data_IF_920625225673
#
_entry.id   IF_920625225673
#
_cell.length_a   1.000
_cell.length_b   1.000
_cell.length_c   1.000
_cell.angle_alpha   90.00
_cell.angle_beta   90.00
_cell.angle_gamma   90.00
#
_symmetry.space_group_name_H-M   'P 1'
#
loop_
_entity.id
_entity.type
_entity.pdbx_description
1 polymer ?
#
# COMPACT_ATOMS: atom_id res chain seq x y z
N UNK A 1 -45.34 42.55 47.12
CA UNK A 1 -45.96 43.25 47.23
C UNK A 1 -46.47 44.29 46.78
N UNK A 2 -46.67 44.92 45.33
CA UNK A 2 -47.24 45.71 45.16
C UNK A 2 -48.08 46.29 43.46
N UNK A 3 -49.19 45.17 43.44
CA UNK A 3 -50.41 45.55 42.95
C UNK A 3 -50.35 46.53 42.97
N UNK A 4 -50.67 47.73 42.49
CA UNK A 4 -51.58 49.06 42.78
C UNK A 4 -52.78 48.67 42.77
N UNK A 5 -53.39 48.62 43.99
CA UNK A 5 -54.64 48.23 44.05
C UNK A 5 -55.82 49.84 43.23
N UNK A 6 -56.42 49.48 42.50
CA UNK A 6 -57.24 50.48 41.59
C UNK A 6 -58.11 51.06 42.84
N UNK A 7 -57.89 52.04 42.86
CA UNK A 7 -58.66 52.82 43.98
C UNK A 7 -60.10 53.42 43.54
N UNK A 8 -61.27 52.21 43.38
CA UNK A 8 -62.28 52.71 43.03
C UNK A 8 -62.72 54.18 43.24
N UNK A 9 -62.53 54.77 44.43
CA UNK A 9 -63.17 55.66 45.07
C UNK A 9 -62.47 56.77 43.97
N UNK A 10 -61.48 57.24 44.38
CA UNK A 10 -60.72 58.40 43.61
C UNK A 10 -60.96 58.42 42.25
N UNK A 11 -60.88 56.97 41.46
CA UNK A 11 -61.14 56.90 39.86
C UNK A 11 -62.64 57.58 39.83
N UNK A 12 -63.92 57.01 40.51
CA UNK A 12 -65.46 57.72 40.37
C UNK A 12 -65.28 59.01 40.53
N UNK A 13 -64.38 59.75 42.10
CA UNK A 13 -64.41 61.00 42.18
C UNK A 13 -63.68 62.08 40.97
N UNK A 14 -62.91 61.27 40.29
CA UNK A 14 -62.31 62.11 39.10
C UNK A 14 -63.28 62.17 37.93
N UNK A 15 -64.01 60.85 37.51
CA UNK A 15 -65.19 60.73 36.19
C UNK A 15 -66.16 61.80 36.96
N UNK A 16 -66.71 62.30 37.94
CA UNK A 16 -67.67 63.02 38.42
C UNK A 16 -66.95 64.33 38.58
N UNK A 17 -65.94 64.13 38.99
CA UNK A 17 -65.21 66.25 38.41
C UNK A 17 -65.01 66.41 36.79
N UNK A 18 -65.16 65.16 36.15
CA UNK A 18 -64.76 65.28 34.62
C UNK A 18 -66.31 65.61 33.67
N UNK A 19 -67.29 65.78 35.08
CA UNK A 19 -68.82 65.62 34.38
C UNK A 19 -69.64 64.67 34.37
N UNK A 20 -69.37 63.23 34.39
CA UNK A 20 -69.85 62.02 34.36
C UNK A 20 -70.44 61.82 35.82
N UNK A 21 -72.28 61.58 35.17
CA UNK A 21 -73.21 61.39 36.31
C UNK A 21 -72.96 60.21 36.62
N UNK A 22 -73.04 60.08 38.73
CA UNK A 22 -72.36 59.20 39.82
C UNK A 22 -72.40 58.30 39.48
N UNK A 23 -73.25 57.54 38.83
CA UNK A 23 -73.91 56.20 39.08
C UNK A 23 -73.60 55.48 37.14
N UNK A 24 -73.25 56.65 36.19
CA UNK A 24 -72.24 55.93 35.08
C UNK A 24 -70.77 55.80 35.43
N UNK A 25 -69.99 57.05 36.49
CA UNK A 25 -69.00 56.91 36.82
C UNK A 25 -68.49 55.37 37.90
N UNK A 26 -69.30 54.95 38.69
CA UNK A 26 -69.52 53.98 39.75
C UNK A 26 -69.46 52.74 38.10
N UNK A 27 -70.30 53.07 37.65
CA UNK A 27 -70.49 51.65 36.31
C UNK A 27 -69.28 51.62 35.72
N UNK A 28 -68.39 52.49 35.49
CA UNK A 28 -67.33 52.13 34.48
C UNK A 28 -66.06 52.04 35.72
N UNK A 29 -65.85 52.28 36.72
CA UNK A 29 -65.43 51.70 37.96
C UNK A 29 -65.44 50.22 38.00
N UNK A 30 -66.23 50.23 38.49
CA UNK A 30 -66.92 48.56 38.65
C UNK A 30 -66.09 47.75 37.09
N UNK A 31 -66.42 47.86 36.29
CA UNK A 31 -65.76 47.69 34.83
C UNK A 31 -64.69 47.76 34.85
N UNK A 32 -63.98 48.91 35.24
CA UNK A 32 -62.21 48.43 34.47
C UNK A 32 -61.94 47.91 35.55
N UNK A 33 -61.77 48.12 36.83
CA UNK A 33 -61.54 47.33 38.43
C UNK A 33 -61.67 45.71 38.26
N UNK A 34 -62.83 45.23 37.22
CA UNK A 34 -63.15 43.92 36.73
C UNK A 34 -62.35 43.35 35.64
N UNK A 35 -62.34 44.47 34.79
CA UNK A 35 -61.05 43.99 33.63
C UNK A 35 -59.48 43.68 34.06
N UNK A 36 -59.36 44.79 34.86
CA UNK A 36 -57.44 44.11 35.60
C UNK A 36 -57.59 42.88 36.62
N UNK A 37 -58.71 42.52 37.19
CA UNK A 37 -59.47 41.35 37.88
C UNK A 37 -59.17 40.41 37.28
N UNK A 38 -59.57 40.45 35.81
CA UNK A 38 -59.95 39.10 34.82
C UNK A 38 -58.34 39.22 34.05
N UNK A 39 -57.64 40.18 34.13
CA UNK A 39 -56.54 39.90 33.20
C UNK A 39 -55.29 39.26 33.82
N UNK A 40 -55.31 37.98 33.52
CA UNK A 40 -53.76 36.98 33.95
C UNK A 40 -52.14 37.55 33.91
N UNK A 41 -52.10 38.42 34.93
CA UNK A 41 -51.08 39.62 34.50
C UNK A 41 -50.23 38.49 35.57
N UNK A 42 -48.64 38.54 34.91
CA UNK A 42 -47.43 38.01 35.80
C UNK A 42 -47.20 38.85 36.67
N UNK A 43 -47.36 38.56 38.08
CA UNK A 43 -46.61 39.19 39.33
C UNK A 43 -45.42 39.56 39.20
N UNK A 44 -44.93 40.54 39.85
CA UNK A 44 -43.45 40.77 40.53
C UNK A 44 -42.96 39.39 41.08
N UNK A 45 -43.42 39.06 41.83
CA UNK A 45 -43.08 37.43 42.35
C UNK A 45 -42.88 36.47 41.23
N UNK A 46 -43.65 36.16 40.05
CA UNK A 46 -43.59 35.66 38.92
C UNK A 46 -42.67 35.82 38.11
N UNK A 47 -42.04 37.38 37.95
CA UNK A 47 -41.24 37.64 37.14
C UNK A 47 -39.67 37.00 38.35
N UNK A 48 -39.27 37.55 39.30
CA UNK A 48 -38.44 37.14 40.06
C UNK A 48 -38.00 35.76 40.42
N UNK A 49 -38.98 35.19 40.14
CA UNK A 49 -38.73 33.56 40.48
C UNK A 49 -38.21 33.23 38.99
N UNK A 50 -38.69 33.58 37.81
CA UNK A 50 -38.46 33.49 36.63
C UNK A 50 -37.01 33.55 36.36
N UNK A 51 -36.50 34.71 36.95
CA UNK A 51 -35.66 35.52 37.10
C UNK A 51 -34.49 34.70 37.57
N UNK A 52 -34.28 33.77 38.58
CA UNK A 52 -33.61 33.16 39.96
C UNK A 52 -33.83 31.43 38.69
N UNK A 53 -34.76 31.50 38.65
CA UNK A 53 -34.55 29.85 37.45
C UNK A 53 -33.80 30.08 36.39
N UNK A 54 -34.06 31.07 35.79
CA UNK A 54 -33.30 31.38 34.68
C UNK A 54 -31.44 31.66 34.55
N UNK A 55 -31.61 32.28 35.76
CA UNK A 55 -29.92 32.69 36.10
C UNK A 55 -29.46 31.00 36.33
N UNK A 56 -30.46 30.51 37.57
CA UNK A 56 -29.64 29.03 37.62
C UNK A 56 -29.21 28.07 36.46
N UNK A 57 -30.34 28.20 35.11
CA UNK A 57 -30.14 27.33 34.08
C UNK A 57 -28.99 27.98 33.28
N UNK A 58 -28.84 29.22 33.57
CA UNK A 58 -27.24 29.63 32.31
C UNK A 58 -26.12 29.30 33.53
N UNK A 59 -26.40 29.16 34.64
CA UNK A 59 -24.95 28.72 35.64
C UNK A 59 -24.83 27.14 35.35
N UNK A 60 -25.79 26.38 34.86
CA UNK A 60 -26.00 25.42 34.42
C UNK A 60 -25.08 25.19 33.46
N UNK A 61 -25.85 25.70 32.53
CA UNK A 61 -25.25 25.48 30.93
C UNK A 61 -23.80 25.98 30.92
N UNK A 62 -23.41 27.07 31.48
CA UNK A 62 -21.84 27.56 31.54
C UNK A 62 -21.06 26.35 32.28
N UNK A 63 -21.30 25.76 33.19
CA UNK A 63 -20.77 24.27 34.09
C UNK A 63 -20.75 23.33 33.05
N UNK A 64 -21.63 22.98 32.14
CA UNK A 64 -21.66 22.02 31.18
C UNK A 64 -21.02 22.03 29.68
N UNK A 65 -20.74 23.41 29.39
CA UNK A 65 -20.26 24.04 28.66
C UNK A 65 -18.54 23.91 28.63
N UNK A 66 -18.19 24.34 29.73
CA UNK A 66 -17.06 24.28 30.38
C UNK A 66 -16.89 22.87 30.79
N UNK A 67 -17.38 21.85 31.58
CA UNK A 67 -16.93 20.46 31.28
C UNK A 67 -16.62 19.53 29.84
N UNK A 68 -17.70 20.10 28.91
CA UNK A 68 -17.53 19.76 27.39
C UNK A 68 -15.82 20.05 26.82
N UNK A 69 -15.61 21.34 27.22
CA UNK A 69 -14.44 22.22 26.19
C UNK A 69 -12.97 21.64 27.14
N UNK A 70 -12.99 20.93 28.62
CA UNK A 70 -12.43 20.56 29.32
C UNK A 70 -12.07 19.11 28.53
N UNK A 71 -13.19 18.56 28.32
CA UNK A 71 -13.34 17.02 27.32
C UNK A 71 -12.82 16.79 26.19
N UNK A 72 -12.80 18.21 25.42
CA UNK A 72 -12.58 17.99 24.33
C UNK A 72 -10.71 18.02 24.10
N UNK A 73 -10.39 19.42 25.24
CA UNK A 73 -9.19 19.65 25.60
C UNK A 73 -8.40 18.01 25.69
N UNK A 74 -9.19 16.85 26.64
CA UNK A 74 -8.18 15.89 26.81
C UNK A 74 -8.07 14.77 25.34
N UNK A 75 -9.17 15.35 25.02
CA UNK A 75 -9.22 14.12 23.48
C UNK A 75 -8.20 14.78 22.47
N UNK A 76 -8.18 16.17 22.61
CA UNK A 76 -6.85 17.04 22.10
C UNK A 76 -5.77 16.54 21.98
N UNK A 77 -5.26 16.26 23.59
CA UNK A 77 -3.99 15.92 24.23
C UNK A 77 -3.58 14.18 23.86
N UNK A 78 -4.78 13.58 24.00
CA UNK A 78 -4.91 11.51 23.48
C UNK A 78 -4.57 12.23 21.84
N UNK A 79 -5.08 12.46 21.07
CA UNK A 79 -4.89 12.32 19.62
C UNK A 79 -3.56 12.97 19.33
N UNK A 80 -2.80 14.08 19.90
CA UNK A 80 -1.36 14.54 20.31
C UNK A 80 -0.21 13.47 20.06
N UNK A 81 -0.68 12.59 21.73
CA UNK A 81 0.01 11.49 22.11
C UNK A 81 0.02 10.21 20.83
N UNK A 82 -1.45 9.80 20.54
CA UNK A 82 -1.41 9.10 19.22
C UNK A 82 -0.78 9.43 17.62
N UNK A 83 -0.65 10.68 17.48
CA UNK A 83 -0.07 10.99 16.32
C UNK A 83 1.72 10.95 16.55
N UNK A 84 1.98 11.45 18.12
CA UNK A 84 3.61 10.94 18.10
C UNK A 84 4.13 9.50 18.15
N UNK A 85 3.15 8.70 18.71
CA UNK A 85 3.41 7.23 18.76
C UNK A 85 3.66 7.06 17.51
N UNK A 86 2.17 6.83 16.75
CA UNK A 86 2.18 6.66 15.23
C UNK A 86 3.63 7.25 14.17
N UNK A 87 3.98 8.71 14.44
CA UNK A 87 5.06 8.91 13.63
C UNK A 87 6.67 8.39 14.36
N UNK A 88 6.72 8.11 15.49
CA UNK A 88 7.66 6.93 16.07
C UNK A 88 7.63 6.08 15.27
N UNK A 89 6.38 4.78 15.59
CA UNK A 89 6.36 3.63 15.04
C UNK A 89 6.73 3.94 13.57
N UNK A 90 6.17 4.92 12.69
CA UNK A 90 6.81 4.44 10.96
C UNK A 90 7.93 5.09 10.77
N UNK A 91 8.84 5.77 11.78
CA UNK A 91 9.97 6.25 11.45
C UNK A 91 10.97 4.81 11.84
N UNK A 92 10.56 4.19 12.73
CA UNK A 92 11.06 2.65 13.31
C UNK A 92 10.90 2.01 11.77
N UNK A 93 9.66 1.90 11.40
CA UNK A 93 9.37 0.85 10.18
C UNK A 93 10.10 1.58 8.75
N UNK A 94 10.58 2.64 8.55
CA UNK A 94 10.96 3.34 7.39
C UNK A 94 12.34 3.05 7.47
N UNK A 95 13.19 2.94 8.48
CA UNK A 95 14.37 2.89 8.81
C UNK A 95 14.67 0.84 8.80
N UNK A 96 13.66 0.38 8.89
CA UNK A 96 14.18 -1.29 9.18
C UNK A 96 13.57 -1.81 7.86
N UNK A 97 12.79 -1.52 6.81
CA UNK A 97 13.01 -1.37 5.53
C UNK A 97 13.81 -0.89 4.66
N UNK A 98 14.47 0.27 5.47
CA UNK A 98 15.63 0.56 4.86
C UNK A 98 16.95 -0.45 4.65
N UNK A 99 16.86 -0.57 5.98
CA UNK A 99 17.82 -1.91 6.16
C UNK A 99 17.58 -3.31 5.58
N UNK A 100 16.37 -3.89 5.29
CA UNK A 100 16.10 -4.75 4.31
C UNK A 100 16.37 -4.73 3.31
N UNK A 101 16.58 -3.45 2.36
CA UNK A 101 16.19 -2.72 1.16
C UNK A 101 18.18 -3.34 0.61
N UNK A 102 18.51 -2.79 1.55
CA UNK A 102 20.20 -2.70 1.68
C UNK A 102 20.78 -4.10 1.26
N UNK A 103 20.64 -4.67 2.72
CA UNK A 103 20.23 -6.32 2.73
C UNK A 103 20.14 -6.78 1.57
N UNK A 104 19.40 -6.64 1.03
CA UNK A 104 18.90 -7.67 -0.31
C UNK A 104 19.37 -7.23 -1.57
N UNK A 105 20.11 -6.10 -1.76
CA UNK A 105 20.39 -5.52 -2.77
C UNK A 105 22.22 -6.11 -2.37
N UNK A 106 22.82 -6.00 -1.32
CA UNK A 106 24.28 -7.04 -1.15
C UNK A 106 23.80 -8.21 -1.17
N UNK A 107 22.89 -8.86 -1.26
CA UNK A 107 22.60 -10.55 -1.48
C UNK A 107 22.49 -10.50 -2.97
N UNK A 108 21.63 -9.77 -3.71
CA UNK A 108 21.54 -9.86 -5.31
C UNK A 108 23.18 -9.92 -5.42
N UNK A 109 23.78 -8.68 -5.62
CA UNK A 109 25.22 -8.03 -6.02
C UNK A 109 26.36 -9.32 -5.74
N UNK A 110 25.93 -10.28 -4.46
CA UNK A 110 26.66 -11.49 -3.95
C UNK A 110 25.95 -12.12 -5.08
N UNK A 111 25.01 -12.84 -5.05
CA UNK A 111 24.51 -14.37 -6.32
C UNK A 111 25.18 -13.47 -7.83
N UNK A 112 24.80 -12.51 -8.09
CA UNK A 112 25.21 -11.95 -9.46
C UNK A 112 26.70 -12.67 -9.61
N UNK A 113 27.53 -12.18 -8.91
CA UNK A 113 28.69 -12.49 -8.92
C UNK A 113 29.47 -13.69 -8.59
N UNK A 114 28.89 -14.25 -8.14
CA UNK A 114 28.43 -16.15 -8.51
C UNK A 114 28.52 -16.57 -9.31
N UNK A 115 27.47 -15.79 -9.74
CA UNK A 115 27.21 -16.53 -11.17
C UNK A 115 27.76 -16.14 -11.93
N UNK A 116 28.32 -15.22 -12.08
CA UNK A 116 29.37 -14.79 -13.40
C UNK A 116 30.81 -15.36 -13.00
N UNK A 117 30.99 -16.03 -11.90
CA UNK A 117 31.99 -17.03 -11.55
C UNK A 117 31.56 -18.36 -12.20
N UNK A 118 30.86 -18.83 -12.13
CA UNK A 118 30.55 -20.03 -12.63
C UNK A 118 30.22 -19.94 -13.78
N UNK A 119 29.91 -19.08 -14.50
CA UNK A 119 29.60 -18.67 -15.82
C UNK A 119 30.94 -19.33 -16.38
N UNK A 120 31.91 -18.44 -16.10
CA UNK A 120 33.05 -18.08 -16.44
C UNK A 120 34.00 -19.56 -16.07
N UNK A 121 33.74 -20.20 -15.00
CA UNK A 121 33.98 -21.94 -15.13
C UNK A 121 33.52 -22.15 -15.76
N UNK A 122 32.58 -22.42 -16.48
CA UNK A 122 32.18 -23.23 -17.40
C UNK A 122 32.07 -23.34 -18.51
N UNK A 123 32.63 -21.65 -19.07
CA UNK A 123 33.42 -21.71 -20.21
C UNK A 123 34.80 -21.92 -20.54
N UNK A 124 35.55 -22.18 -19.35
CA UNK A 124 36.75 -22.44 -19.10
C UNK A 124 36.65 -24.12 -19.88
N UNK A 125 35.62 -24.83 -18.65
CA UNK A 125 35.97 -25.94 -18.90
C UNK A 125 35.32 -26.51 -20.05
N UNK A 126 34.09 -25.86 -20.64
CA UNK A 126 33.86 -25.98 -21.84
C UNK A 126 35.04 -25.91 -23.35
N UNK A 127 35.83 -24.86 -23.32
CA UNK A 127 36.76 -24.27 -23.94
C UNK A 127 38.13 -25.72 -24.18
N UNK A 128 38.54 -26.24 -22.61
CA UNK A 128 39.25 -27.80 -22.28
C UNK A 128 38.45 -28.94 -23.01
N UNK A 129 37.04 -28.93 -22.73
CA UNK A 129 36.59 -30.19 -23.32
C UNK A 129 36.70 -30.04 -25.25
N UNK A 130 36.44 -28.64 -25.61
CA UNK A 130 36.29 -28.59 -27.80
C UNK A 130 38.24 -29.18 -27.87
N UNK A 131 38.83 -28.06 -26.70
CA UNK A 131 40.21 -28.51 -27.26
C UNK A 131 40.87 -30.12 -27.06
N UNK A 132 40.23 -30.63 -26.43
CA UNK A 132 40.51 -32.13 -25.70
C UNK A 132 39.69 -32.69 -27.57
N UNK A 133 38.77 -32.72 -27.48
CA UNK A 133 37.77 -33.42 -28.81
C UNK A 133 38.43 -33.25 -29.78
N UNK A 134 39.14 -32.05 -30.10
CA UNK A 134 39.63 -31.26 -31.31
C UNK A 134 41.44 -32.67 -31.45
N UNK A 135 41.67 -32.61 -30.76
CA UNK A 135 43.18 -33.42 -29.91
C UNK A 135 42.75 -34.72 -30.65
N UNK A 136 41.80 -35.36 -29.93
CA UNK A 136 41.41 -37.04 -30.37
C UNK A 136 40.87 -36.95 -31.75
N UNK A 137 39.99 -36.35 -32.28
CA UNK A 137 39.51 -35.98 -33.71
C UNK A 137 40.59 -36.21 -34.82
N UNK A 138 41.85 -35.74 -34.09
CA UNK A 138 43.01 -35.45 -35.29
C UNK A 138 43.84 -36.44 -34.86
N UNK A 139 44.22 -37.35 -34.02
CA UNK A 139 45.08 -38.73 -33.85
C UNK A 139 44.22 -39.80 -34.06
N UNK A 140 42.39 -39.29 -34.11
CA UNK A 140 41.71 -40.75 -34.96
C UNK A 140 41.91 -40.36 -36.28
N UNK A 141 41.96 -39.63 -37.22
CA UNK A 141 42.13 -39.15 -38.82
C UNK A 141 43.39 -39.38 -38.58
N UNK A 142 44.61 -39.29 -38.14
CA UNK A 142 46.06 -39.88 -38.13
C UNK A 142 46.11 -41.35 -38.81
N UNK A 143 45.15 -42.37 -37.16
CA UNK A 143 44.94 -43.53 -37.00
C UNK A 143 44.64 -44.05 -38.54
N UNK A 144 43.48 -43.40 -39.41
CA UNK A 144 42.39 -44.10 -40.01
C UNK A 144 43.53 -43.77 -41.44
N UNK A 145 44.46 -43.19 -41.92
CA UNK A 145 45.07 -42.29 -43.04
C UNK A 145 46.00 -43.63 -42.65
N UNK A 146 47.03 -43.80 -41.62
CA UNK A 146 47.84 -44.96 -41.63
C UNK A 146 47.54 -46.17 -41.59
N UNK A 147 46.34 -46.49 -41.42
CA UNK A 147 45.57 -47.67 -41.87
C UNK A 147 44.84 -47.61 -43.72
N UNK A 148 44.47 -46.71 -43.94
CA UNK A 148 44.20 -46.74 -45.65
C UNK A 148 45.57 -46.62 -45.87
N UNK A 149 46.68 -46.14 -45.99
CA UNK A 149 47.92 -46.26 -46.70
C UNK A 149 48.34 -48.07 -46.52
N UNK A 150 48.31 -48.55 -45.11
CA UNK A 150 48.66 -50.39 -44.98
C UNK A 150 47.97 -50.77 -46.20
N UNK A 151 46.67 -50.61 -46.32
CA UNK A 151 45.52 -51.56 -47.08
C UNK A 151 45.91 -51.10 -48.54
N UNK A 152 45.96 -49.89 -49.07
CA UNK A 152 46.37 -49.85 -50.92
C UNK A 152 47.70 -49.79 -50.63
N UNK A 153 48.72 -50.00 -49.76
CA UNK A 153 49.93 -51.00 -50.43
C UNK A 153 49.91 -52.45 -50.29
N UNK A 154 49.36 -52.99 -49.39
CA UNK A 154 48.63 -54.24 -49.43
C UNK A 154 47.94 -55.11 -50.37
N UNK A 155 46.94 -54.00 -51.10
CA UNK A 155 46.42 -54.59 -52.45
C UNK A 155 47.42 -54.06 -53.53
N UNK A 156 48.50 -53.05 -53.84
CA UNK A 156 49.36 -53.00 -54.54
C UNK A 156 50.29 -54.35 -54.79
N UNK A 157 50.66 -54.38 -53.79
CA UNK A 157 51.60 -56.04 -53.45
C UNK A 157 50.73 -56.93 -53.59
N UNK A 158 49.63 -57.02 -53.58
CA UNK A 158 48.38 -58.22 -54.02
C UNK A 158 48.46 -58.07 -55.60
N UNK A 159 48.16 -57.31 -55.59
CA UNK A 159 47.98 -56.64 -57.49
C UNK A 159 48.64 -57.19 -58.29
N UNK A 160 50.35 -56.91 -57.91
CA UNK A 160 51.97 -56.83 -58.63
C UNK A 160 52.27 -58.75 -58.47
N UNK A 161 51.42 -59.20 -57.24
CA UNK A 161 51.73 -60.92 -57.42
C UNK A 161 51.05 -61.51 -58.05
N UNK A 162 49.86 -61.01 -58.41
CA UNK A 162 48.86 -61.60 -59.30
C UNK A 162 49.45 -61.41 -60.79
N UNK A 163 49.76 -60.25 -61.22
CA UNK A 163 49.96 -59.63 -62.56
C UNK A 163 51.44 -60.41 -63.03
N UNK A 164 52.71 -60.76 -62.00
CA UNK A 164 53.66 -61.55 -62.22
C UNK A 164 53.18 -63.02 -62.47
N UNK A 165 52.39 -63.63 -61.63
CA UNK A 165 51.78 -64.68 -61.90
C UNK A 165 51.49 -64.82 -63.06
N UNK A 166 50.69 -64.35 -63.41
CA UNK A 166 49.94 -64.53 -64.99
C UNK A 166 50.44 -63.99 -65.99
N UNK A 167 51.74 -62.98 -66.34
CA UNK A 167 52.75 -63.33 -67.30
C UNK A 167 53.68 -64.14 -67.13
N UNK A 168 53.94 -64.97 -66.09
CA UNK A 168 54.74 -66.17 -66.31
C UNK A 168 53.78 -67.35 -66.69
N UNK A 169 53.34 -67.48 -66.08
CA UNK A 169 51.70 -68.83 -67.17
C UNK A 169 51.40 -68.05 -68.34
N UNK A 170 51.18 -66.95 -68.78
CA UNK A 170 51.35 -66.83 -69.99
C UNK A 170 52.89 -66.90 -71.06
N UNK A 171 54.29 -66.89 -70.10
CA UNK A 171 55.32 -67.14 -70.57
C UNK A 171 55.34 -68.78 -71.15
N UNK A 172 55.19 -69.57 -69.93
CA UNK A 172 55.07 -70.82 -70.15
C UNK A 172 54.06 -71.52 -71.22
N UNK A 173 52.86 -70.65 -71.33
CA UNK A 173 52.08 -71.32 -72.19
C UNK A 173 52.82 -70.85 -73.90
N UNK A 174 53.21 -69.69 -73.90
CA UNK A 174 54.10 -69.56 -75.20
C UNK A 174 55.21 -70.43 -75.49
N UNK A 175 56.15 -70.72 -74.36
CA UNK A 175 57.36 -71.67 -74.26
C UNK A 175 57.00 -73.10 -75.01
N UNK A 176 55.68 -73.49 -74.54
CA UNK A 176 55.27 -74.84 -74.66
C UNK A 176 54.49 -74.55 -76.28
N UNK A 177 54.25 -73.77 -76.46
CA UNK A 177 53.14 -73.65 -77.98
C UNK A 177 54.74 -73.57 -78.68
N UNK A 178 55.68 -73.10 -78.76
CA UNK A 178 56.85 -72.74 -79.42
C UNK A 178 57.29 -74.24 -79.84
N UNK A 179 57.52 -75.09 -78.86
CA UNK A 179 58.17 -76.48 -78.64
C UNK A 179 57.04 -77.43 -79.95
N UNK A 180 55.84 -76.69 -79.96
CA UNK A 180 54.92 -77.76 -80.29
C UNK A 180 54.25 -77.48 -82.21
N UNK A 181 55.14 -76.35 -82.28
CA UNK A 181 55.01 -75.88 -83.89
C UNK A 181 56.65 -76.26 -84.51
#
# INVERSE_FOLDING_TARGET
>A
MGQVAFDTQEFVEMLENAGLPKDQARAISIAVRKSHEVADVATRRDLEDARKDLSAKIVEARKDTVAQFEKTDAKFAEVKRDIAEVRKDLAFEIADARKEAAARADRTNAEITGVRKDMAALFEKNEAQIALLRREQSADIALVRKDMEALTNGLLIKLTKVMLGCVGLASAIVTIAVKFF
#
